data_IF_386688674308
#
_entry.id   IF_386688674308
#
_cell.length_a   1.000
_cell.length_b   1.000
_cell.length_c   1.000
_cell.angle_alpha   90.00
_cell.angle_beta   90.00
_cell.angle_gamma   90.00
#
_symmetry.space_group_name_H-M   'P 1'
#
loop_
_entity.id
_entity.type
_entity.pdbx_description
1 polymer ?
#
# COMPACT_ATOMS: atom_id res chain seq x y z
N UNK A 1 14.02 6.41 12.53
CA UNK A 1 12.54 6.29 12.76
C UNK A 1 12.07 4.92 12.37
N UNK A 2 13.29 4.96 11.00
CA UNK A 2 13.25 2.99 10.38
C UNK A 2 13.12 2.07 11.70
N UNK A 3 13.99 2.21 12.88
CA UNK A 3 14.10 1.19 13.64
C UNK A 3 12.45 1.28 14.87
N UNK A 4 12.58 2.79 14.87
CA UNK A 4 11.05 2.56 16.27
C UNK A 4 9.68 1.88 15.02
N UNK A 5 9.66 2.13 13.87
CA UNK A 5 8.72 1.37 13.24
C UNK A 5 8.96 0.13 12.85
N UNK A 6 10.20 -0.38 12.90
CA UNK A 6 10.50 -2.40 13.27
C UNK A 6 10.03 -2.59 14.39
N UNK A 7 10.22 -1.93 15.76
CA UNK A 7 10.08 -2.56 17.06
C UNK A 7 8.47 -2.15 17.12
N UNK A 8 8.07 -1.33 16.65
CA UNK A 8 6.26 -1.11 16.35
C UNK A 8 5.65 -2.01 16.25
N UNK A 9 5.89 -2.76 14.75
CA UNK A 9 5.38 -3.88 14.35
C UNK A 9 5.88 -5.28 14.64
N UNK A 10 6.92 -5.31 15.56
CA UNK A 10 6.96 -6.55 16.31
C UNK A 10 6.94 -6.95 18.07
N UNK A 11 6.02 -5.15 18.27
CA UNK A 11 5.37 -5.28 19.11
C UNK A 11 3.91 -5.64 19.14
N UNK A 12 2.94 -5.01 18.46
CA UNK A 12 1.78 -5.40 17.51
C UNK A 12 1.98 -7.03 17.09
N UNK A 13 2.92 -7.51 16.65
CA UNK A 13 3.02 -9.06 16.24
C UNK A 13 2.87 -10.01 17.41
N UNK A 14 3.73 -9.17 18.61
CA UNK A 14 3.48 -9.80 19.85
C UNK A 14 2.58 -10.08 20.55
N UNK A 15 1.34 -8.90 20.53
CA UNK A 15 0.22 -8.78 21.26
C UNK A 15 -0.90 -9.46 19.93
N UNK A 16 -0.83 -9.75 18.97
CA UNK A 16 -1.21 -10.55 17.94
C UNK A 16 -1.99 -9.75 17.00
N UNK A 17 -1.83 -8.69 16.33
CA UNK A 17 -2.22 -7.19 15.64
C UNK A 17 -1.27 -7.82 14.76
N UNK A 18 -1.86 -7.94 13.49
CA UNK A 18 -1.50 -8.04 12.25
C UNK A 18 -1.60 -6.37 11.89
N UNK A 19 -0.75 -5.54 11.05
CA UNK A 19 -0.33 -3.78 10.82
C UNK A 19 -0.21 -3.94 9.38
N UNK A 20 -1.52 -3.24 8.77
CA UNK A 20 -1.52 -2.85 7.37
C UNK A 20 -0.60 -1.66 7.46
N UNK A 21 0.23 -1.25 6.38
CA UNK A 21 1.08 -0.31 6.34
C UNK A 21 1.59 -0.21 4.76
N UNK A 22 2.12 1.24 4.47
CA UNK A 22 2.48 1.51 2.88
C UNK A 22 3.71 2.84 2.74
N UNK A 23 4.60 2.18 2.50
CA UNK A 23 6.19 2.58 3.14
C UNK A 23 6.18 3.77 1.24
N UNK A 24 6.49 4.99 1.34
CA UNK A 24 6.65 6.04 1.87
C UNK A 24 5.12 6.50 1.91
N UNK A 25 4.41 6.12 1.35
CA UNK A 25 2.89 6.72 1.69
C UNK A 25 1.79 5.62 1.20
N UNK A 26 0.47 5.94 1.56
CA UNK A 26 -0.59 5.41 1.68
C UNK A 26 -0.72 5.23 0.41
N UNK A 27 -0.76 6.34 -0.55
CA UNK A 27 -0.61 6.42 -1.85
C UNK A 27 -0.40 5.29 -2.85
N UNK A 28 0.50 4.78 -2.25
CA UNK A 28 1.00 3.45 -3.31
C UNK A 28 0.30 2.30 -3.54
N UNK A 29 -0.32 2.04 -2.32
CA UNK A 29 -1.73 1.16 -2.54
C UNK A 29 -2.70 1.47 -3.77
N UNK A 30 -2.89 2.84 -3.90
CA UNK A 30 -3.41 3.30 -4.59
C UNK A 30 -3.31 3.36 -6.32
N UNK A 31 -1.78 3.60 -6.26
CA UNK A 31 -1.34 3.20 -7.65
C UNK A 31 -1.26 1.90 -8.03
N UNK A 32 -1.18 0.93 -7.33
CA UNK A 32 -1.38 -0.52 -7.30
C UNK A 32 -2.80 -1.06 -8.32
N UNK A 33 -3.33 -0.20 -7.78
CA UNK A 33 -4.39 -1.03 -9.02
C UNK A 33 -4.61 -0.62 -10.61
N UNK A 34 -3.52 0.19 -10.52
CA UNK A 34 -3.70 0.62 -12.06
C UNK A 34 -2.28 0.10 -12.82
N UNK A 35 -1.42 -0.01 -11.93
CA UNK A 35 0.10 -0.69 -12.16
C UNK A 35 0.91 -0.72 -11.01
N UNK A 36 2.07 -1.67 -11.70
CA UNK A 36 3.18 -2.38 -11.08
C UNK A 36 4.02 -1.06 -10.47
N UNK A 37 3.89 -0.84 -9.42
CA UNK A 37 5.14 0.08 -8.80
C UNK A 37 5.92 -0.29 -7.86
N UNK A 38 7.47 -0.53 -8.34
CA UNK A 38 8.58 -1.17 -7.56
C UNK A 38 9.96 -0.37 -7.22
N UNK A 39 9.73 1.36 -7.93
CA UNK A 39 10.57 2.01 -7.90
C UNK A 39 10.08 3.23 -6.98
N UNK A 40 11.18 3.31 -5.84
CA UNK A 40 11.16 4.38 -4.87
C UNK A 40 10.95 5.91 -5.50
N UNK A 41 9.26 6.55 -5.64
CA UNK A 41 9.32 7.91 -5.80
C UNK A 41 8.95 8.61 -4.04
N UNK A 42 9.16 9.87 -4.66
CA UNK A 42 8.51 10.87 -3.73
C UNK A 42 7.19 11.05 -3.30
N UNK A 43 6.74 11.55 -2.06
CA UNK A 43 5.18 11.64 -1.94
C UNK A 43 4.63 12.29 -2.78
N UNK A 44 5.49 13.39 -3.41
CA UNK A 44 4.42 14.43 -4.15
C UNK A 44 4.42 14.14 -5.60
N UNK A 45 5.24 12.93 -6.40
CA UNK A 45 5.30 12.12 -7.46
C UNK A 45 3.44 11.29 -7.15
N UNK A 46 3.27 10.34 -6.20
CA UNK A 46 2.39 9.75 -6.10
C UNK A 46 1.04 10.69 -6.40
N UNK A 47 0.87 11.96 -5.70
CA UNK A 47 -0.22 12.60 -6.05
C UNK A 47 -0.29 12.95 -7.46
N UNK A 48 0.73 13.31 -8.28
CA UNK A 48 0.67 13.63 -9.60
C UNK A 48 0.20 12.26 -10.48
N UNK A 49 1.09 11.47 -10.22
CA UNK A 49 1.04 9.96 -10.66
C UNK A 49 -0.93 9.27 -10.69
N UNK A 50 -1.62 9.87 -9.63
CA UNK A 50 -2.72 9.61 -9.20
C UNK A 50 -4.21 10.33 -10.05
N UNK A 51 -2.95 11.50 -10.34
CA UNK A 51 -4.16 12.33 -10.67
C UNK A 51 -4.03 12.47 -12.51
N UNK A 52 -3.30 11.51 -13.28
CA UNK A 52 -3.29 10.87 -13.93
C UNK A 52 -3.94 9.68 -14.28
N UNK A 53 -3.81 8.97 -13.38
CA UNK A 53 -4.16 7.38 -13.66
C UNK A 53 -5.99 7.35 -13.45
N UNK A 54 -6.23 8.56 -12.35
CA UNK A 54 -7.95 8.96 -12.37
C UNK A 54 -8.41 9.55 -13.38
N UNK A 55 -7.72 10.53 -14.13
CA UNK A 55 -8.19 11.44 -14.67
C UNK A 55 -8.67 12.81 -14.27
N UNK A 56 -8.27 13.13 -12.90
CA UNK A 56 -8.85 14.30 -12.21
C UNK A 56 -8.11 14.34 -11.20
N UNK A 57 -8.12 15.41 -10.50
CA UNK A 57 -7.70 16.04 -9.36
C UNK A 57 -7.57 14.74 -8.16
N UNK A 58 -6.70 14.22 -7.66
CA UNK A 58 -6.46 13.37 -6.37
C UNK A 58 -6.75 14.64 -5.42
N UNK A 59 -7.77 14.18 -4.26
CA UNK A 59 -7.52 14.09 -3.24
C UNK A 59 -7.49 13.28 -1.33
N UNK A 60 -6.91 13.89 -1.15
CA UNK A 60 -6.72 12.82 0.30
C UNK A 60 -8.03 12.13 0.80
N UNK A 61 -8.71 13.25 1.50
CA UNK A 61 -10.09 13.15 1.19
C UNK A 61 -11.49 12.09 0.41
N UNK A 62 -10.70 12.43 -0.79
CA UNK A 62 -12.02 11.71 -1.55
C UNK A 62 -12.57 10.93 -1.67
N UNK A 63 -14.35 11.19 -1.59
CA UNK A 63 -15.10 10.20 -0.59
C UNK A 63 -15.62 8.83 -1.53
N UNK A 64 -15.26 9.19 -2.71
CA UNK A 64 -15.79 8.77 -4.13
C UNK A 64 -14.22 7.11 -4.71
N UNK A 65 -13.37 7.32 -4.00
CA UNK A 65 -12.07 6.64 -4.30
C UNK A 65 -12.57 5.69 -3.99
N UNK A 66 -12.75 5.18 -2.85
CA UNK A 66 -13.14 3.35 -2.91
C UNK A 66 -13.85 2.93 -3.84
N UNK A 67 -15.19 2.92 -4.68
CA UNK A 67 -15.96 2.99 -5.32
C UNK A 67 -15.08 2.84 -6.84
N UNK A 68 -14.11 4.10 -7.45
CA UNK A 68 -13.59 4.16 -8.62
C UNK A 68 -12.41 2.98 -8.28
N UNK A 69 -12.23 2.47 -7.49
CA UNK A 69 -10.74 1.51 -7.60
C UNK A 69 -11.24 0.25 -7.02
N UNK A 70 -12.53 -0.72 -6.92
CA UNK A 70 -13.05 -1.44 -6.63
C UNK A 70 -13.18 -2.44 -7.54
N UNK A 71 -13.15 -2.06 -8.88
CA UNK A 71 -12.77 -2.89 -9.69
C UNK A 71 -11.69 -3.35 -9.54
N UNK A 72 -10.46 -2.58 -9.59
CA UNK A 72 -9.39 -3.20 -9.56
C UNK A 72 -8.55 -3.80 -8.28
N UNK A 73 -9.41 -4.09 -7.04
CA UNK A 73 -9.05 -4.36 -6.23
C UNK A 73 -7.80 -5.90 -6.22
N UNK A 74 -8.54 -6.53 -7.02
CA UNK A 74 -7.33 -7.90 -7.11
C UNK A 74 -6.21 -7.64 -7.88
N UNK A 75 -6.02 -6.12 -8.96
CA UNK A 75 -4.97 -6.19 -9.37
C UNK A 75 -4.52 -5.54 -8.03
N UNK A 76 -4.63 -4.43 -7.62
CA UNK A 76 -3.63 -4.05 -6.53
C UNK A 76 -3.11 -5.22 -5.39
N UNK A 77 -3.76 -6.14 -5.21
CA UNK A 77 -3.94 -7.22 -4.30
C UNK A 77 -2.69 -7.99 -5.07
N UNK A 78 -2.85 -8.67 -6.27
CA UNK A 78 -1.31 -8.81 -7.33
C UNK A 78 0.02 -8.21 -6.74
N UNK A 79 -0.25 -6.71 -7.49
CA UNK A 79 0.71 -6.12 -7.46
C UNK A 79 1.28 -6.02 -6.18
N UNK A 80 1.12 -5.70 -4.75
CA UNK A 80 0.97 -5.96 -3.80
C UNK A 80 1.96 -6.99 -3.01
N UNK A 81 1.24 -8.01 -3.74
CA UNK A 81 2.00 -9.77 -3.40
C UNK A 81 3.29 -9.62 -3.87
N UNK A 82 3.12 -9.39 -5.41
CA UNK A 82 4.96 -9.42 -6.41
C UNK A 82 5.54 -8.22 -6.11
N UNK A 83 5.17 -6.92 -5.64
CA UNK A 83 5.86 -6.10 -4.83
C UNK A 83 6.65 -6.49 -3.45
N UNK A 84 5.77 -7.20 -2.33
CA UNK A 84 6.16 -7.90 -1.16
C UNK A 84 7.35 -8.78 -1.76
N UNK A 85 7.32 -9.66 -2.47
CA UNK A 85 8.58 -10.94 -3.05
C UNK A 85 9.30 -10.72 -3.78
N UNK A 86 9.66 -9.13 -3.99
CA UNK A 86 10.87 -8.51 -4.43
C UNK A 86 11.96 -8.23 -3.11
N UNK A 87 11.65 -8.40 -1.85
CA UNK A 87 12.53 -8.67 -0.49
C UNK A 87 12.21 -9.38 0.04
N UNK A 88 14.20 -10.16 -1.03
CA UNK A 88 14.69 -11.57 0.13
C UNK A 88 14.22 -11.62 1.84
N UNK A 89 14.40 -10.38 2.49
CA UNK A 89 14.42 -10.43 3.61
C UNK A 89 13.72 -9.17 4.08
N UNK A 90 12.43 -9.31 4.32
CA UNK A 90 11.74 -7.97 4.40
C UNK A 90 11.83 -7.58 5.65
N UNK A 91 12.38 -6.07 5.32
CA UNK A 91 13.02 -5.03 6.38
C UNK A 91 11.63 -3.55 6.35
N UNK A 92 11.20 -4.31 6.74
CA UNK A 92 9.45 -3.13 6.77
C UNK A 92 10.09 -1.39 7.00
N UNK A 93 11.13 -1.34 7.70
CA UNK A 93 11.56 0.16 8.12
C UNK A 93 12.51 0.79 6.79
N UNK A 94 12.55 -0.47 5.90
CA UNK A 94 13.67 0.28 4.73
C UNK A 94 13.02 -0.42 3.05
N UNK A 95 12.22 -1.34 3.20
CA UNK A 95 11.46 -1.57 2.38
C UNK A 95 10.32 -0.56 1.44
N UNK A 96 11.14 -0.21 0.62
CA UNK A 96 10.46 1.49 -0.37
C UNK A 96 10.89 0.77 -1.38
N UNK A 97 9.54 0.96 -2.50
CA UNK A 97 8.18 1.13 -1.97
C UNK A 97 7.56 -0.04 -1.33
N UNK A 98 6.67 -0.09 -0.09
CA UNK A 98 6.20 -1.83 0.07
C UNK A 98 5.12 -1.35 0.74
N UNK A 99 3.79 -2.39 0.44
CA UNK A 99 2.76 -2.27 1.58
C UNK A 99 1.89 -3.77 1.85
N UNK A 100 1.64 -3.85 3.26
CA UNK A 100 0.70 -4.91 3.59
C UNK A 100 -0.97 -4.62 3.37
N UNK A 101 -0.99 -3.40 2.91
CA UNK A 101 -2.68 -3.07 2.75
C UNK A 101 -4.03 -4.34 2.12
N UNK A 102 -2.64 -4.51 1.45
CA UNK A 102 -3.40 -6.34 0.78
C UNK A 102 -4.24 -7.17 1.75
N UNK A 103 -3.35 -7.34 2.38
CA UNK A 103 -3.11 -8.16 3.69
C UNK A 103 -4.88 -7.87 4.39
N UNK A 104 -4.79 -6.78 4.94
CA UNK A 104 -6.28 -6.35 5.50
C UNK A 104 -7.24 -6.47 4.58
N UNK A 105 -7.54 -5.97 3.23
CA UNK A 105 -8.38 -6.30 2.50
C UNK A 105 -8.35 -7.47 2.42
N UNK A 106 -7.97 -7.88 2.03
CA UNK A 106 -8.02 -9.86 1.66
C UNK A 106 -8.78 -10.55 3.11
N UNK A 107 -8.54 -9.86 4.04
CA UNK A 107 -9.43 -10.47 5.64
C UNK A 107 -10.61 -9.83 5.66
N UNK A 108 -11.02 -8.58 5.25
CA UNK A 108 -12.03 -8.04 4.72
C UNK A 108 -13.03 -8.52 3.92
N UNK A 109 -12.58 -8.85 2.69
CA UNK A 109 -13.10 -9.55 1.60
C UNK A 109 -14.07 -10.86 2.41
N UNK A 110 -12.74 -11.25 2.97
CA UNK A 110 -13.43 -12.52 3.73
C UNK A 110 -14.78 -12.77 4.47
N UNK A 111 -14.72 -11.47 5.22
CA UNK A 111 -16.41 -11.52 6.33
C UNK A 111 -17.71 -10.65 4.96
N UNK A 112 -16.99 -10.64 4.22
CA UNK A 112 -18.42 -9.92 3.34
C UNK A 112 -18.95 -11.10 2.59
#
# INVERSE_FOLDING_TARGET
MEKLFQQTLNKAEKQGFEVAYSNEAFELWYVLHFEFLNSPIPRKEYLKKLNTLLGKQYTKNSDTIYDELLDRQETAIRNSEKLLKQYHKSNPGQDNPSTTVHLLVKALNQQL
#
